data_IF_071874647557
#
_entry.id   IF_071874647557
#
_cell.length_a   1.000
_cell.length_b   1.000
_cell.length_c   1.000
_cell.angle_alpha   90.00
_cell.angle_beta   90.00
_cell.angle_gamma   90.00
#
_symmetry.space_group_name_H-M   'P 1'
#
loop_
_entity.id
_entity.type
_entity.pdbx_description
1 polymer ?
#
# COMPACT_ATOMS: atom_id res chain seq x y z
N UNK A 1 -4.01 1.63 8.66
CA UNK A 1 -4.84 1.70 7.08
C UNK A 1 -4.11 2.50 6.06
N UNK A 2 -4.18 1.71 5.32
CA UNK A 2 -3.52 2.54 3.87
C UNK A 2 -5.27 2.48 2.56
N UNK A 3 -4.61 3.80 2.08
CA UNK A 3 -6.10 3.97 1.14
C UNK A 3 -4.98 4.53 0.00
N UNK A 4 -5.44 4.02 -1.32
CA UNK A 4 -4.88 4.54 -2.67
C UNK A 4 -5.52 4.58 -3.47
N UNK A 5 -5.46 6.07 -4.56
CA UNK A 5 -6.13 6.01 -5.81
C UNK A 5 -5.50 6.32 -6.59
N UNK A 6 -5.25 5.59 -8.11
CA UNK A 6 -4.94 6.20 -9.73
C UNK A 6 -5.56 7.58 -9.76
N UNK A 7 -5.13 8.37 -10.10
CA UNK A 7 -5.31 9.62 -10.53
C UNK A 7 -4.13 9.66 -12.15
N UNK A 8 -5.33 9.99 -13.23
CA UNK A 8 -4.74 10.67 -14.54
C UNK A 8 -4.70 11.73 -15.10
N UNK A 9 -3.78 12.48 -14.99
CA UNK A 9 -3.74 13.75 -15.67
C UNK A 9 -3.50 14.07 -17.04
N UNK A 10 -4.38 14.60 -17.64
CA UNK A 10 -3.95 15.09 -19.31
C UNK A 10 -2.29 16.12 -19.25
N UNK A 11 -1.95 15.53 -20.29
CA UNK A 11 -0.72 15.91 -20.52
C UNK A 11 -1.47 17.61 -21.16
N UNK A 12 -0.20 18.29 -21.23
CA UNK A 12 -0.84 19.52 -22.30
C UNK A 12 0.24 19.12 -23.31
N UNK A 13 -1.38 20.04 -24.17
CA UNK A 13 -0.85 19.85 -25.74
C UNK A 13 -1.76 18.47 -26.44
N UNK A 14 -2.56 18.73 -27.83
CA UNK A 14 -2.80 17.55 -28.39
C UNK A 14 -2.21 16.70 -28.75
N UNK A 15 -2.95 15.16 -28.54
CA UNK A 15 -2.20 14.33 -28.72
C UNK A 15 -1.19 13.53 -27.28
N UNK A 16 -0.38 14.38 -26.78
CA UNK A 16 -0.13 14.47 -25.59
C UNK A 16 -0.37 13.28 -24.44
N UNK A 17 0.25 12.67 -24.43
CA UNK A 17 0.40 11.01 -23.49
C UNK A 17 -0.34 11.75 -22.28
N UNK A 18 -1.15 10.81 -21.38
CA UNK A 18 -1.50 11.58 -19.68
C UNK A 18 -0.43 11.04 -19.23
N UNK A 19 0.05 11.61 -17.61
CA UNK A 19 0.31 10.99 -16.97
C UNK A 19 -0.82 10.54 -16.05
N UNK A 20 0.00 9.34 -15.28
CA UNK A 20 -0.32 8.46 -14.52
C UNK A 20 0.21 8.37 -13.02
N UNK A 21 -0.63 9.16 -12.12
CA UNK A 21 0.07 8.82 -10.50
C UNK A 21 -0.89 8.03 -9.66
N UNK A 22 -0.32 7.34 -8.50
CA UNK A 22 -0.96 6.97 -7.70
C UNK A 22 -0.41 7.53 -6.40
N UNK A 23 -1.45 7.93 -5.75
CA UNK A 23 -1.62 8.78 -4.51
C UNK A 23 -2.02 8.45 -3.45
N UNK A 24 -1.22 7.39 -2.25
CA UNK A 24 -1.50 6.54 -0.90
C UNK A 24 -1.44 7.57 0.03
N UNK A 25 -2.01 7.30 0.96
CA UNK A 25 -2.31 7.87 2.55
C UNK A 25 -2.39 7.10 3.18
N UNK A 26 -1.39 6.81 4.50
CA UNK A 26 -1.59 5.70 5.12
C UNK A 26 -1.73 6.51 6.97
N UNK A 27 -2.50 5.99 7.97
CA UNK A 27 -2.42 6.03 9.16
C UNK A 27 -2.18 4.91 10.24
N UNK A 28 -1.70 4.72 11.71
CA UNK A 28 -1.94 3.71 12.84
C UNK A 28 -2.98 3.15 12.68
N UNK A 29 -2.76 1.76 12.75
CA UNK A 29 -3.86 1.25 12.84
C UNK A 29 -5.41 1.32 14.06
N UNK A 30 -4.84 1.83 14.83
CA UNK A 30 -5.24 2.35 16.62
C UNK A 30 -6.06 3.89 16.21
N UNK A 31 -5.67 4.19 15.06
CA UNK A 31 -6.63 5.67 14.30
C UNK A 31 -7.42 5.43 13.56
N UNK A 32 -7.50 4.22 12.81
CA UNK A 32 -8.06 3.69 12.11
C UNK A 32 -9.91 4.04 11.92
N UNK A 33 -10.44 4.30 12.89
CA UNK A 33 -12.33 4.07 13.17
C UNK A 33 -12.24 5.81 13.28
N UNK A 34 -11.45 6.45 12.86
CA UNK A 34 -11.59 7.91 12.78
C UNK A 34 -11.86 8.28 11.10
N UNK A 35 -11.53 7.06 9.95
CA UNK A 35 -11.53 7.32 9.06
C UNK A 35 -12.46 6.79 8.27
N UNK A 36 -13.42 7.08 7.46
CA UNK A 36 -14.79 6.70 6.80
C UNK A 36 -14.44 5.54 6.05
N UNK A 37 -13.32 5.23 5.41
CA UNK A 37 -13.00 4.21 4.55
C UNK A 37 -12.41 2.80 5.78
N UNK A 38 -12.47 3.09 7.02
CA UNK A 38 -12.53 1.64 7.85
C UNK A 38 -13.96 1.26 7.96
N UNK A 39 -14.47 1.31 6.94
CA UNK A 39 -16.20 1.22 7.57
C UNK A 39 -15.61 -0.25 7.26
N UNK A 40 -16.99 -0.72 7.92
CA UNK A 40 -16.46 -2.51 8.36
C UNK A 40 -15.18 -3.11 8.02
N UNK A 41 -14.17 -2.67 8.17
CA UNK A 41 -13.28 -3.52 9.23
C UNK A 41 -12.61 -3.59 10.28
N UNK A 42 -12.69 -5.13 10.60
CA UNK A 42 -12.27 -5.17 12.05
C UNK A 42 -11.12 -5.00 12.13
N UNK A 43 -10.93 -3.67 12.70
CA UNK A 43 -9.80 -3.26 12.96
C UNK A 43 -8.95 -3.70 14.57
N UNK A 44 -9.57 -4.72 15.27
CA UNK A 44 -9.65 -5.30 16.38
C UNK A 44 -8.35 -6.57 15.90
N UNK A 45 -8.51 -6.91 15.11
CA UNK A 45 -8.00 -8.57 13.88
C UNK A 45 -6.90 -8.27 13.69
N UNK A 46 -5.78 -8.35 14.44
CA UNK A 46 -4.49 -7.86 13.94
C UNK A 46 -3.85 -8.87 13.11
N UNK A 47 -4.45 -10.15 12.95
CA UNK A 47 -3.82 -11.38 12.32
C UNK A 47 -4.78 -11.49 10.70
N UNK A 48 -5.81 -10.53 10.29
CA UNK A 48 -6.24 -10.07 9.18
C UNK A 48 -5.68 -9.49 8.33
N UNK A 49 -4.51 -8.44 9.20
CA UNK A 49 -3.37 -7.13 8.64
C UNK A 49 -2.60 -8.12 7.63
N UNK A 50 -2.79 -7.54 6.42
CA UNK A 50 -2.06 -8.33 5.45
C UNK A 50 -0.70 -8.10 5.42
N UNK A 51 0.24 -8.80 5.91
CA UNK A 51 1.26 -8.72 6.10
C UNK A 51 2.76 -8.51 4.95
N UNK A 52 3.04 -7.03 4.43
CA UNK A 52 3.73 -6.34 3.72
C UNK A 52 5.13 -6.16 4.11
N UNK A 53 6.06 -5.98 3.73
CA UNK A 53 7.67 -5.79 3.89
C UNK A 53 7.79 -4.48 3.06
N UNK A 54 8.61 -3.45 3.79
CA UNK A 54 9.59 -2.13 2.84
C UNK A 54 9.41 -2.70 1.13
N UNK A 55 10.72 -3.74 0.99
CA UNK A 55 11.44 -4.50 0.03
C UNK A 55 11.91 -5.43 0.42
N UNK A 56 11.70 -6.76 -0.81
CA UNK A 56 12.14 -7.47 -0.67
C UNK A 56 13.17 -7.78 0.21
N UNK A 57 14.29 -6.97 -0.76
CA UNK A 57 15.85 -7.71 -0.05
C UNK A 57 15.75 -7.18 1.67
N UNK A 58 14.74 -6.09 2.13
CA UNK A 58 15.31 -5.88 3.43
C UNK A 58 14.07 -6.11 4.37
N UNK A 59 13.02 -7.20 3.92
CA UNK A 59 12.57 -7.51 4.23
C UNK A 59 12.26 -8.63 5.09
N UNK A 60 12.15 -9.16 6.76
CA UNK A 60 12.28 -9.81 7.25
C UNK A 60 11.77 -11.40 7.21
N UNK A 61 10.50 -11.57 6.37
CA UNK A 61 9.66 -12.30 6.33
C UNK A 61 10.36 -13.58 5.67
N UNK A 62 10.45 -14.82 6.11
CA UNK A 62 11.20 -16.15 4.93
C UNK A 62 9.95 -16.29 4.30
N UNK A 63 8.85 -16.62 4.71
CA UNK A 63 7.34 -17.44 4.13
C UNK A 63 6.54 -16.59 3.27
N UNK A 64 7.49 -15.88 2.05
CA UNK A 64 6.57 -14.80 1.62
C UNK A 64 6.66 -15.15 0.19
N UNK A 65 5.26 -15.50 -0.37
CA UNK A 65 5.16 -16.48 -1.26
C UNK A 65 5.61 -15.40 -2.66
N UNK A 66 4.98 -14.29 -2.52
CA UNK A 66 5.05 -13.13 -3.84
C UNK A 66 6.81 -12.45 -3.39
N UNK A 67 7.74 -13.20 -2.80
CA UNK A 67 9.19 -12.92 -2.53
C UNK A 67 9.75 -12.64 -4.06
N UNK A 68 10.10 -11.16 -4.95
CA UNK A 68 10.79 -11.56 -6.20
C UNK A 68 12.66 -11.46 -5.80
N UNK A 69 13.14 -10.99 -4.87
CA UNK A 69 14.42 -11.04 -4.63
C UNK A 69 14.55 -11.61 -3.03
N UNK A 70 16.02 -12.02 -3.16
CA UNK A 70 16.68 -12.64 -1.55
C UNK A 70 16.82 -11.29 -0.77
N UNK A 71 16.25 -12.16 0.75
CA UNK A 71 16.64 -11.08 1.75
C UNK A 71 18.29 -10.91 1.55
N UNK A 72 19.32 -9.30 1.78
CA UNK A 72 20.19 -9.32 2.10
C UNK A 72 20.41 -8.82 4.01
N UNK A 73 19.42 -9.04 4.55
CA UNK A 73 19.08 -8.43 5.67
C UNK A 73 19.03 -10.16 6.57
N UNK A 74 20.08 -10.76 6.85
CA UNK A 74 20.50 -11.90 7.81
C UNK A 74 19.36 -11.99 9.08
#
# INVERSE_FOLDING_TARGET
LFIARAESRAGSGLRTPRHHYAVAIGCQATFADRIVYADRLNLHRSEIAEPVGVHCRQCPRTQCTQRVFDALVR
#
